data_IF_366634433592
#
_entry.id   IF_366634433592
#
_cell.length_a   1.000
_cell.length_b   1.000
_cell.length_c   1.000
_cell.angle_alpha   90.00
_cell.angle_beta   90.00
_cell.angle_gamma   90.00
#
_symmetry.space_group_name_H-M   'P 1'
#
loop_
_entity.id
_entity.type
_entity.pdbx_description
1 polymer ?
#
# COMPACT_ATOMS: atom_id res chain seq x y z
N UNK A 1 9.85 -6.75 -0.40
CA UNK A 1 8.28 -5.69 -0.15
C UNK A 1 8.30 -4.83 0.38
N UNK A 2 7.62 -3.23 0.19
CA UNK A 2 7.78 -2.19 0.87
C UNK A 2 6.37 -1.52 0.76
N UNK A 3 5.48 -0.74 1.84
CA UNK A 3 4.92 -0.38 1.42
C UNK A 3 4.99 1.17 1.40
N UNK A 4 4.21 1.81 -0.20
CA UNK A 4 4.21 3.11 -0.40
C UNK A 4 2.75 3.74 -0.43
N UNK A 5 2.09 3.40 -0.05
CA UNK A 5 0.76 3.73 0.34
C UNK A 5 0.34 3.32 1.61
N UNK A 6 -0.70 3.79 2.94
CA UNK A 6 -1.50 3.09 3.11
C UNK A 6 -2.36 4.36 3.91
N UNK A 7 -3.60 3.29 4.64
CA UNK A 7 -4.59 3.71 4.88
C UNK A 7 -5.30 3.08 5.82
N UNK A 8 -5.45 3.23 7.07
CA UNK A 8 -6.66 2.70 8.38
C UNK A 8 -7.91 3.14 7.33
N UNK A 9 -9.02 2.20 7.73
CA UNK A 9 -10.26 2.22 7.99
C UNK A 9 -10.72 1.51 9.50
N UNK A 10 -12.42 1.62 9.57
CA UNK A 10 -12.92 1.11 10.90
C UNK A 10 -12.58 -0.71 10.97
N UNK A 11 -12.89 -0.87 9.50
CA UNK A 11 -12.33 -2.48 9.62
C UNK A 11 -11.46 -3.28 8.83
N UNK A 12 -10.39 -2.01 8.90
CA UNK A 12 -8.96 -2.66 8.42
C UNK A 12 -7.85 -1.84 8.02
N UNK A 13 -6.99 -2.18 6.70
CA UNK A 13 -6.06 -1.08 6.34
C UNK A 13 -6.56 -1.80 4.69
N UNK A 14 -6.23 -0.60 3.91
CA UNK A 14 -5.84 -0.38 2.66
C UNK A 14 -4.52 0.05 2.41
N UNK A 15 -4.22 -0.38 1.00
CA UNK A 15 -2.94 0.60 0.54
C UNK A 15 -2.59 -0.45 -0.34
N UNK A 16 -0.77 -0.30 -1.24
CA UNK A 16 -0.26 -0.17 -2.30
C UNK A 16 1.17 -0.75 -1.54
N UNK A 17 1.74 -2.03 -1.84
CA UNK A 17 2.77 -2.62 -0.95
C UNK A 17 3.48 -2.41 -2.64
N UNK A 18 4.83 -2.09 -3.11
CA UNK A 18 6.35 -2.50 -4.04
C UNK A 18 6.38 -3.58 -3.44
N UNK A 19 6.16 -4.68 -4.34
CA UNK A 19 7.19 -6.15 -4.57
C UNK A 19 8.12 -5.65 -5.36
N UNK A 20 9.05 -6.70 -5.90
CA UNK A 20 10.40 -6.65 -6.47
C UNK A 20 9.84 -6.38 -8.20
N UNK A 21 8.93 -6.91 -8.92
CA UNK A 21 8.42 -6.72 -10.27
C UNK A 21 7.28 -6.16 -10.52
N UNK A 22 6.38 -5.82 -9.48
CA UNK A 22 5.22 -5.34 -9.14
C UNK A 22 4.82 -4.26 -8.02
N UNK A 23 3.30 -4.05 -8.15
CA UNK A 23 2.92 -2.98 -7.21
C UNK A 23 1.68 -3.66 -6.70
N UNK A 24 0.98 -3.88 -5.55
CA UNK A 24 -0.09 -4.63 -5.36
C UNK A 24 -0.94 -3.45 -4.64
N UNK A 25 -2.03 -3.19 -4.79
CA UNK A 25 -3.41 -2.84 -4.12
C UNK A 25 -3.87 -3.64 -3.28
N UNK A 26 -4.02 -3.73 -1.91
CA UNK A 26 -4.64 -4.31 -0.91
C UNK A 26 -5.22 -4.09 -0.33
N UNK A 27 -6.41 -4.75 0.11
CA UNK A 27 -7.11 -4.66 1.13
C UNK A 27 -6.83 -5.88 2.32
N UNK A 28 -6.32 -5.22 3.82
CA UNK A 28 -6.73 -6.31 4.72
C UNK A 28 -7.77 -5.80 5.77
N UNK A 29 -8.57 -7.04 6.24
CA UNK A 29 -9.68 -7.24 7.10
C UNK A 29 -9.04 -7.29 8.58
N UNK A 30 -9.81 -6.44 9.17
CA UNK A 30 -9.78 -6.38 10.93
C UNK A 30 -9.60 -8.43 11.61
N UNK A 31 -9.78 -8.71 10.70
CA UNK A 31 -9.68 -10.40 10.91
C UNK A 31 -8.15 -11.20 10.48
N UNK A 32 -7.78 -10.28 9.91
CA UNK A 32 -6.45 -10.78 9.22
C UNK A 32 -6.69 -10.98 7.74
N UNK A 33 -7.78 -11.46 7.05
CA UNK A 33 -8.27 -11.18 5.36
C UNK A 33 -7.44 -10.49 4.88
N UNK A 34 -6.25 -11.31 4.01
CA UNK A 34 -5.79 -9.82 3.04
C UNK A 34 -6.60 -10.06 1.62
N UNK A 35 -6.79 -9.68 1.12
CA UNK A 35 -7.45 -9.37 -0.57
C UNK A 35 -6.30 -8.51 -1.40
N UNK A 36 -5.89 -9.30 -2.06
CA UNK A 36 -5.05 -8.36 -3.46
C UNK A 36 -6.03 -7.93 -4.08
N UNK A 37 -6.43 -6.41 -4.61
CA UNK A 37 -7.64 -5.89 -5.28
C UNK A 37 -6.89 -5.97 -7.07
N UNK A 38 -5.54 -5.36 -6.62
CA UNK A 38 -5.12 -5.24 -8.41
C UNK A 38 -3.76 -5.29 -8.32
N UNK A 39 -3.13 -5.58 -9.29
CA UNK A 39 -1.32 -5.71 -9.12
C UNK A 39 -1.22 -5.01 -10.94
N UNK A 40 0.29 -4.62 -10.49
CA UNK A 40 0.62 -3.22 -11.39
C UNK A 40 1.76 -3.95 -12.17
N UNK A 41 2.45 -3.88 -13.21
CA UNK A 41 3.84 -4.33 -13.30
C UNK A 41 4.45 -3.26 -13.62
N UNK A 42 5.59 -3.22 -12.92
CA UNK A 42 6.62 -2.04 -12.81
C UNK A 42 7.46 -2.07 -14.37
N UNK A 43 7.35 -2.67 -15.02
CA UNK A 43 7.38 -2.31 -16.73
C UNK A 43 6.60 -1.58 -16.92
N UNK A 44 5.11 -1.48 -16.63
CA UNK A 44 4.22 -0.92 -16.94
C UNK A 44 4.66 0.82 -17.05
N UNK A 45 5.22 1.50 -16.12
CA UNK A 45 5.62 2.23 -15.44
C UNK A 45 7.23 3.09 -15.45
N UNK A 46 7.61 3.63 -16.21
CA UNK A 46 9.08 4.51 -16.13
C UNK A 46 10.17 4.43 -15.18
N UNK A 47 9.02 4.98 -14.00
CA UNK A 47 9.80 5.21 -12.42
C UNK A 47 8.74 4.86 -11.70
N UNK A 48 9.04 5.13 -10.21
CA UNK A 48 8.10 5.15 -8.94
C UNK A 48 7.26 6.46 -9.59
N UNK A 49 7.88 7.31 -10.17
CA UNK A 49 6.84 8.92 -9.91
C UNK A 49 5.85 9.14 -11.14
N UNK A 50 6.03 8.35 -12.09
CA UNK A 50 5.23 7.91 -13.08
C UNK A 50 4.04 6.54 -12.51
N UNK A 51 4.27 6.27 -11.66
CA UNK A 51 3.46 4.91 -10.90
C UNK A 51 2.48 5.87 -9.69
N UNK A 52 3.23 6.61 -9.26
CA UNK A 52 2.06 7.99 -8.19
C UNK A 52 1.58 8.46 -8.90
N UNK A 53 2.27 9.17 -9.89
CA UNK A 53 2.09 10.30 -10.77
C UNK A 53 -0.13 9.88 -10.99
N UNK A 54 0.49 8.16 -12.11
CA UNK A 54 -0.96 7.90 -12.44
C UNK A 54 -2.05 7.47 -11.47
N UNK A 55 -1.71 6.98 -10.18
CA UNK A 55 -2.64 6.39 -8.91
C UNK A 55 -3.10 7.38 -8.50
N UNK A 56 -2.74 8.96 -8.49
CA UNK A 56 -2.99 9.89 -7.71
C UNK A 56 -4.56 10.33 -8.79
N UNK A 57 -4.71 10.28 -9.95
CA UNK A 57 -5.98 10.11 -10.51
C UNK A 57 -7.04 9.74 -9.74
N UNK A 58 -6.55 8.60 -8.92
CA UNK A 58 -8.02 7.35 -8.02
C UNK A 58 -7.52 7.59 -7.03
N UNK A 59 -6.53 8.08 -6.37
CA UNK A 59 -6.32 7.82 -4.87
C UNK A 59 -5.35 9.26 -4.76
N UNK A 60 -5.98 9.71 -3.63
CA UNK A 60 -5.08 11.19 -2.79
C UNK A 60 -3.74 11.17 -3.21
N UNK A 61 -3.19 11.98 -3.53
CA UNK A 61 -1.72 12.19 -3.50
C UNK A 61 -1.10 11.90 -2.06
N UNK A 62 -1.61 12.74 -0.91
CA UNK A 62 -1.86 12.72 0.83
C UNK A 62 -1.19 11.97 1.26
N UNK A 63 -2.50 10.19 0.61
CA UNK A 63 -1.82 8.66 0.93
C UNK A 63 -0.94 7.79 0.57
N UNK A 64 0.27 8.47 -0.23
CA UNK A 64 1.45 7.70 -0.47
C UNK A 64 2.12 8.15 0.81
N UNK A 65 3.15 7.40 1.13
CA UNK A 65 4.19 7.52 2.41
C UNK A 65 5.51 8.35 1.56
N UNK A 66 6.00 9.22 2.21
CA UNK A 66 6.74 10.32 2.09
C UNK A 66 7.95 9.45 1.65
N UNK A 67 8.51 8.22 2.52
CA UNK A 67 9.43 7.33 2.33
C UNK A 67 8.82 5.73 1.96
N UNK A 68 9.04 4.92 1.24
CA UNK A 68 8.40 3.66 1.66
C UNK A 68 9.09 2.79 2.63
N UNK A 69 8.15 1.75 3.28
CA UNK A 69 8.93 1.54 4.60
C UNK A 69 9.03 0.26 4.23
N UNK A 70 9.59 -0.80 4.47
CA UNK A 70 10.13 -2.20 4.67
C UNK A 70 9.25 -2.78 5.42
N UNK A 71 8.82 -4.15 4.61
CA UNK A 71 7.66 -4.68 5.49
C UNK A 71 7.94 -6.08 5.10
N UNK A 72 7.83 -7.28 5.73
CA UNK A 72 8.00 -8.63 5.60
C UNK A 72 6.74 -9.28 5.18
N UNK A 73 5.75 -9.01 5.76
CA UNK A 73 4.38 -9.41 5.49
C UNK A 73 3.30 -8.58 5.65
N UNK A 74 2.09 -8.67 4.64
CA UNK A 74 1.25 -7.43 4.95
C UNK A 74 -0.24 -8.00 6.09
N UNK A 75 0.39 -7.85 6.93
CA UNK A 75 -0.69 -8.35 8.56
C UNK A 75 -0.33 -7.25 9.20
N UNK A 76 -1.61 -7.60 10.32
CA UNK A 76 -2.04 -6.17 11.17
C UNK A 76 -1.01 -5.96 12.32
N UNK A 77 -0.29 -6.62 12.53
CA UNK A 77 0.84 -6.26 13.33
C UNK A 77 2.26 -5.75 13.20
N UNK A 78 2.26 -5.76 12.03
CA UNK A 78 3.33 -4.59 10.77
C UNK A 78 3.02 -3.59 10.34
N UNK A 79 1.33 -3.32 9.63
CA UNK A 79 0.57 -2.27 9.02
C UNK A 79 0.69 -1.09 10.36
N UNK A 80 0.18 -2.07 11.61
CA UNK A 80 0.32 -0.97 12.95
C UNK A 80 1.63 -0.06 13.22
N UNK A 81 2.03 -0.58 13.36
CA UNK A 81 3.95 -0.49 13.41
C UNK A 81 4.22 0.82 12.25
N UNK A 82 3.35 0.60 11.22
CA UNK A 82 3.74 1.77 9.96
C UNK A 82 2.88 2.85 10.25
N UNK A 83 1.48 2.38 10.30
CA UNK A 83 0.23 3.45 10.70
C UNK A 83 -0.23 3.34 11.85
N UNK A 84 0.22 3.81 13.09
CA UNK A 84 -0.71 3.40 14.36
C UNK A 84 -1.95 4.20 13.69
N UNK A 85 -3.00 3.40 13.99
CA UNK A 85 -4.42 4.07 14.31
C UNK A 85 -4.42 5.22 15.23
N UNK A 86 -5.10 6.36 14.61
CA UNK A 86 -5.04 7.31 15.62
C UNK A 86 -6.29 7.05 16.19
N UNK A 87 -6.30 7.00 17.60
CA UNK A 87 -7.63 6.34 18.37
C UNK A 87 -8.72 6.98 18.32
#
# INVERSE_FOLDING_TARGET
>A
MKIISIKSYRNGYTGIVEEDDKYVLFNLSKNGKLKKINEYNKEEYVDYNHFVGMMSKFIPHGSFLKEPVKIESIIIEELDKVFPKTK
#
